data_IF_731391428822
#
_entry.id   IF_731391428822
#
_cell.length_a   1.000
_cell.length_b   1.000
_cell.length_c   1.000
_cell.angle_alpha   90.00
_cell.angle_beta   90.00
_cell.angle_gamma   90.00
#
_symmetry.space_group_name_H-M   'P 1'
#
loop_
_entity.id
_entity.type
_entity.pdbx_description
1 polymer ?
#
# COMPACT_ATOMS: atom_id res chain seq x y z
N UNK A 1 -12.56 16.50 0.44
CA UNK A 1 -11.71 15.23 -0.71
C UNK A 1 -11.86 16.09 -2.23
N UNK A 2 -10.40 15.91 -2.25
CA UNK A 2 -10.37 16.83 -3.62
C UNK A 2 -10.13 16.01 -4.61
N UNK A 3 -10.39 16.56 -6.35
CA UNK A 3 -10.98 15.99 -7.22
C UNK A 3 -9.84 15.53 -7.63
N UNK A 4 -8.41 15.52 -7.38
CA UNK A 4 -7.50 14.70 -7.51
C UNK A 4 -7.57 13.28 -7.20
N UNK A 5 -8.12 13.81 -5.30
CA UNK A 5 -7.95 12.00 -5.12
C UNK A 5 -8.80 10.75 -5.43
N UNK A 6 -10.65 11.86 -5.68
CA UNK A 6 -11.34 10.87 -6.41
C UNK A 6 -10.94 10.05 -7.69
N UNK A 7 -9.90 10.71 -8.68
CA UNK A 7 -9.22 9.99 -9.65
C UNK A 7 -8.01 9.19 -9.45
N UNK A 8 -7.31 9.24 -8.24
CA UNK A 8 -6.33 8.30 -7.77
C UNK A 8 -7.16 7.25 -7.33
N UNK A 9 -8.10 7.52 -6.74
CA UNK A 9 -8.82 6.31 -6.32
C UNK A 9 -9.58 5.19 -7.35
N UNK A 10 -10.24 5.67 -8.51
CA UNK A 10 -11.15 5.46 -9.56
C UNK A 10 -9.40 4.51 -10.02
N UNK A 11 -8.67 5.15 -9.97
CA UNK A 11 -7.35 4.26 -10.78
C UNK A 11 -6.58 2.98 -10.16
N UNK A 12 -6.82 3.21 -8.99
CA UNK A 12 -6.94 2.01 -7.99
C UNK A 12 -7.62 0.93 -8.42
N UNK A 13 -8.77 1.27 -7.93
CA UNK A 13 -9.86 0.73 -8.41
C UNK A 13 -10.13 -0.04 -9.93
N UNK A 14 -9.84 -0.06 -10.86
CA UNK A 14 -9.57 -0.33 -12.40
C UNK A 14 -7.99 -1.48 -12.23
N UNK A 15 -7.13 -1.22 -11.11
CA UNK A 15 -6.09 -2.33 -11.46
C UNK A 15 -6.48 -3.77 -11.10
N UNK A 16 -5.96 -4.72 -11.61
CA UNK A 16 -6.37 -6.17 -11.60
C UNK A 16 -6.06 -6.29 -10.57
N UNK A 17 -6.57 -7.17 -9.76
CA UNK A 17 -6.28 -7.92 -8.26
C UNK A 17 -4.91 -9.01 -8.21
N UNK A 18 -4.25 -8.95 -7.50
CA UNK A 18 -4.46 -8.43 -6.53
C UNK A 18 -4.19 -7.04 -6.13
N UNK A 19 -3.37 -6.14 -7.05
CA UNK A 19 -2.48 -4.73 -7.28
C UNK A 19 -3.60 -4.00 -6.61
N UNK A 20 -4.51 -3.59 -6.99
CA UNK A 20 -5.68 -2.82 -6.74
C UNK A 20 -6.13 -3.01 -5.42
N UNK A 21 -5.83 -4.32 -4.39
CA UNK A 21 -5.84 -4.49 -3.03
C UNK A 21 -4.99 -3.98 -2.25
N UNK A 22 -3.71 -3.90 -2.62
CA UNK A 22 -2.50 -3.88 -2.06
C UNK A 22 -2.56 -1.95 -1.92
N UNK A 23 -3.04 -1.83 -2.64
CA UNK A 23 -3.32 -0.39 -2.70
C UNK A 23 -4.19 0.31 -2.24
N UNK A 24 -5.22 -0.26 -1.66
CA UNK A 24 -6.42 0.38 -1.20
C UNK A 24 -6.30 -0.31 0.61
N UNK A 25 -5.11 -0.97 0.61
CA UNK A 25 -4.67 -1.37 1.85
C UNK A 25 -3.78 -0.32 2.23
N UNK A 26 -3.16 -0.04 1.72
CA UNK A 26 -2.14 0.84 1.72
C UNK A 26 -2.63 2.59 1.87
N UNK A 27 -3.15 2.99 1.15
CA UNK A 27 -4.70 3.82 1.57
C UNK A 27 -4.97 3.64 2.98
N UNK A 28 -5.44 2.45 3.67
CA UNK A 28 -6.29 2.21 4.87
C UNK A 28 -5.32 2.98 5.88
N UNK A 29 -4.26 2.18 5.50
CA UNK A 29 -2.99 2.24 6.64
C UNK A 29 -2.66 4.07 6.67
N UNK A 30 -2.86 4.71 5.60
CA UNK A 30 -2.12 5.92 5.33
C UNK A 30 -3.22 7.29 6.44
N UNK A 31 -4.51 6.75 6.03
CA UNK A 31 -6.11 7.31 6.46
C UNK A 31 -6.04 7.16 7.74
N UNK A 32 -6.08 5.83 8.23
CA UNK A 32 -6.84 5.39 9.71
C UNK A 32 -5.31 4.99 10.61
N UNK A 33 -4.34 4.39 10.03
CA UNK A 33 -3.18 4.01 10.98
C UNK A 33 -3.26 1.69 11.08
N UNK A 34 -4.39 1.96 10.52
CA UNK A 34 -5.13 0.38 10.53
C UNK A 34 -6.15 -0.46 9.25
N UNK A 35 -6.44 -1.31 9.44
CA UNK A 35 -7.32 -2.37 8.58
C UNK A 35 -7.13 -3.17 8.52
N UNK A 36 -9.12 -4.07 8.27
CA UNK A 36 -8.84 -5.91 8.26
C UNK A 36 -8.07 -5.87 7.08
N UNK A 37 -7.29 -6.09 6.77
CA UNK A 37 -5.88 -6.74 6.04
C UNK A 37 -5.60 -7.68 6.72
N UNK A 38 -5.79 -8.99 5.76
CA UNK A 38 -4.98 -9.92 6.10
C UNK A 38 -3.33 -9.64 5.93
N UNK A 39 -2.58 -10.53 7.12
CA UNK A 39 -0.91 -10.23 7.33
C UNK A 39 0.24 -10.25 6.31
N UNK A 40 -0.41 -10.76 4.84
CA UNK A 40 0.10 -10.71 4.14
C UNK A 40 -0.22 -9.36 2.72
N UNK A 41 -1.67 -8.75 2.84
CA UNK A 41 -2.05 -7.73 2.31
C UNK A 41 -1.04 -6.27 3.39
N UNK A 42 -1.45 -6.29 4.36
CA UNK A 42 -0.64 -5.36 5.45
C UNK A 42 1.24 -5.27 4.76
N UNK A 43 2.11 -6.34 4.98
CA UNK A 43 2.80 -6.33 4.67
C UNK A 43 3.18 -6.20 3.57
N UNK A 44 2.57 -6.50 2.62
CA UNK A 44 2.94 -5.91 1.10
C UNK A 44 2.64 -4.56 0.82
N UNK A 45 1.30 -3.45 1.54
CA UNK A 45 1.25 -2.62 1.74
C UNK A 45 2.00 -1.82 2.51
N UNK A 46 2.91 -1.85 3.64
CA UNK A 46 3.84 -1.68 3.95
C UNK A 46 5.39 -1.23 3.25
N UNK A 47 5.73 -2.41 2.89
CA UNK A 47 6.50 -2.55 1.57
C UNK A 47 6.44 -1.31 0.20
N UNK A 48 4.99 -1.68 -0.13
CA UNK A 48 4.79 -0.68 -1.07
C UNK A 48 5.07 0.97 -0.45
N UNK A 49 4.28 1.74 0.42
CA UNK A 49 4.65 2.44 0.97
C UNK A 49 6.27 3.08 1.03
N UNK A 50 7.01 1.82 1.76
CA UNK A 50 8.54 1.71 2.60
C UNK A 50 8.09 1.79 3.77
N UNK A 51 6.96 2.11 4.60
CA UNK A 51 6.55 2.91 5.61
C UNK A 51 6.40 1.39 6.55
N UNK A 52 7.91 0.75 7.24
CA UNK A 52 7.75 -0.11 7.97
C UNK A 52 7.08 -0.41 9.35
N UNK A 53 7.01 0.61 9.87
CA UNK A 53 6.10 1.10 10.91
C UNK A 53 4.54 -0.09 10.81
N UNK A 54 3.91 -0.12 9.42
CA UNK A 54 2.74 -0.77 9.24
C UNK A 54 3.01 -2.06 9.30
N UNK A 55 4.46 -2.52 9.27
CA UNK A 55 4.45 -4.11 9.82
C UNK A 55 3.99 -4.34 11.00
N UNK A 56 3.50 -5.87 10.94
CA UNK A 56 2.96 -6.53 12.28
C UNK A 56 3.98 -6.37 13.40
N UNK A 57 3.42 -6.32 14.76
CA UNK A 57 4.00 -6.12 15.73
C UNK A 57 5.06 -7.29 15.66
N UNK A 58 5.95 -7.07 16.34
CA UNK A 58 7.25 -8.10 16.32
C UNK A 58 8.24 -8.96 15.16
N UNK A 59 7.88 -8.35 13.75
CA UNK A 59 8.17 -8.86 12.95
C UNK A 59 9.20 -7.90 12.17
N UNK A 60 10.48 -8.54 12.25
CA UNK A 60 11.53 -7.35 11.01
C UNK A 60 11.17 -7.60 10.02
N UNK A 61 11.76 -6.29 8.76
CA UNK A 61 11.77 -6.12 7.59
C UNK A 61 12.09 -7.54 7.00
N UNK A 62 13.13 -8.20 7.67
CA UNK A 62 13.45 -9.16 6.59
C UNK A 62 12.22 -10.21 6.51
N UNK A 63 12.20 -10.43 7.95
CA UNK A 63 11.38 -11.58 8.06
C UNK A 63 9.83 -11.73 7.62
N UNK A 64 9.51 -10.21 7.31
CA UNK A 64 8.17 -9.71 6.65
C UNK A 64 8.18 -10.38 5.26
N UNK A 65 9.22 -9.37 4.68
CA UNK A 65 9.44 -10.06 3.43
C UNK A 65 9.41 -10.98 2.96
N UNK A 66 10.54 -11.96 3.87
CA UNK A 66 10.55 -13.10 3.50
C UNK A 66 9.19 -14.62 3.68
N UNK A 67 8.29 -13.74 4.81
CA UNK A 67 7.11 -14.77 4.87
C UNK A 67 5.91 -14.23 3.92
N UNK A 68 5.85 -13.04 2.80
CA UNK A 68 5.34 -12.70 1.90
C UNK A 68 5.91 -13.93 1.16
N UNK A 69 4.58 -14.55 0.37
CA UNK A 69 4.89 -15.18 -0.71
C UNK A 69 5.87 -15.05 -2.21
N UNK A 70 6.01 -15.71 -2.61
CA UNK A 70 6.70 -15.16 -3.90
C UNK A 70 5.90 -14.56 -5.15
N UNK A 71 4.78 -14.40 -4.82
CA UNK A 71 3.70 -14.00 -5.58
C UNK A 71 3.42 -12.27 -5.20
N UNK A 72 3.20 -12.27 -3.87
CA UNK A 72 3.08 -10.68 -3.45
C UNK A 72 4.58 -10.59 -3.17
N UNK A 73 5.58 -10.95 -3.25
CA UNK A 73 6.83 -9.96 -3.66
C UNK A 73 6.59 -9.32 -5.01
N UNK A 74 6.05 -10.14 -6.05
CA UNK A 74 6.11 -9.79 -7.64
C UNK A 74 5.66 -8.74 -7.79
N UNK A 75 4.27 -8.87 -7.22
CA UNK A 75 3.20 -7.66 -6.94
C UNK A 75 3.57 -6.51 -6.56
N UNK A 76 4.70 -6.45 -5.19
CA UNK A 76 5.41 -5.29 -4.99
C UNK A 76 5.85 -4.65 -5.80
N UNK A 77 6.80 -5.60 -6.18
CA UNK A 77 7.90 -4.69 -7.50
C UNK A 77 7.23 -4.33 -8.77
N UNK A 78 5.97 -4.75 -9.10
CA UNK A 78 5.52 -4.35 -9.98
C UNK A 78 4.71 -3.02 -9.92
N UNK A 79 4.24 -2.66 -8.52
CA UNK A 79 3.65 -1.85 -8.52
C UNK A 79 5.02 -0.30 -8.50
N UNK A 80 5.67 -1.07 -7.53
CA UNK A 80 6.67 -0.12 -7.72
C UNK A 80 7.33 0.35 -8.90
N UNK A 81 7.44 -0.50 -10.03
CA UNK A 81 7.71 -0.04 -11.11
C UNK A 81 6.92 0.35 -12.52
N UNK A 82 5.65 0.27 -12.33
CA UNK A 82 4.77 0.30 -13.18
C UNK A 82 3.27 1.75 -12.47
N UNK A 83 3.26 1.60 -10.89
CA UNK A 83 2.17 1.98 -10.44
C UNK A 83 3.50 3.19 -9.57
N UNK A 84 4.19 3.60 -9.71
CA UNK A 84 5.12 5.01 -8.93
C UNK A 84 4.31 6.16 -8.58
N UNK A 85 3.86 6.71 -9.30
CA UNK A 85 3.14 8.04 -10.05
C UNK A 85 1.67 7.53 -8.65
N UNK A 86 1.33 6.71 -8.85
CA UNK A 86 -0.15 6.54 -8.09
C UNK A 86 0.25 6.07 -6.40
N UNK A 87 1.38 5.76 -6.13
CA UNK A 87 1.94 5.54 -4.61
C UNK A 87 2.29 7.04 -4.14
N UNK A 88 3.18 7.53 -4.85
CA UNK A 88 3.38 8.95 -4.83
C UNK A 88 2.13 10.07 -4.10
N UNK A 89 1.14 9.53 -5.33
CA UNK A 89 -0.39 10.48 -4.84
C UNK A 89 -0.83 10.08 -3.79
N UNK A 90 -0.88 9.19 -3.76
CA UNK A 90 -2.02 8.24 -2.30
C UNK A 90 -0.88 9.00 -1.04
N UNK A 91 0.44 9.03 -1.01
CA UNK A 91 1.12 9.69 0.27
C UNK A 91 1.05 10.60 0.67
N UNK A 92 1.30 11.42 -0.83
CA UNK A 92 1.14 13.22 -0.63
C UNK A 92 -0.23 13.45 -0.31
N UNK A 93 -1.65 12.41 -1.04
CA UNK A 93 -2.68 12.70 -0.31
C UNK A 93 -3.39 12.28 1.18
N UNK A 94 -2.30 11.33 2.17
CA UNK A 94 -2.59 10.86 3.07
C UNK A 94 -1.51 12.43 4.26
N UNK A 95 -0.52 12.79 3.51
CA UNK A 95 0.11 13.21 4.44
C UNK A 95 -0.64 14.61 4.75
N UNK A 96 -1.34 15.30 3.81
CA UNK A 96 -1.68 16.85 3.14
C UNK A 96 -3.23 16.87 4.86
N UNK A 97 -3.32 15.68 5.60
CA UNK A 97 -3.94 15.60 6.89
C UNK A 97 -3.71 15.94 8.00
N UNK A 98 -1.94 15.98 7.40
CA UNK A 98 -1.35 16.10 9.20
C UNK A 98 -0.81 17.35 9.19
N UNK A 99 -1.74 18.86 9.26
CA UNK A 99 -1.70 20.17 9.38
C UNK A 99 -2.52 20.72 10.63
#
# INVERSE_FOLDING_TARGET
MTQAMQSIYRQIDQLPHPLNKILQVARSLLDKGGDGASTSERIAAAFVLERMEYLPHGWGVIEAWERLDIEWQLYVRHLWQEYRDLIEALEAGGVSREG
#
